data_IF_419726357314
#
_entry.id   IF_419726357314
#
_cell.length_a   1.000
_cell.length_b   1.000
_cell.length_c   1.000
_cell.angle_alpha   90.00
_cell.angle_beta   90.00
_cell.angle_gamma   90.00
#
_symmetry.space_group_name_H-M   'P 1'
#
loop_
_entity.id
_entity.type
_entity.pdbx_description
1 polymer ?
#
# COMPACT_ATOMS: atom_id res chain seq x y z
N UNK A 1 -15.53 -35.43 14.35
CA UNK A 1 -14.22 -34.84 13.68
C UNK A 1 -14.71 -33.65 13.21
N UNK A 2 -14.14 -32.66 14.03
CA UNK A 2 -15.36 -31.39 13.53
C UNK A 2 -14.19 -30.96 11.56
N UNK A 3 -15.50 -30.74 10.86
CA UNK A 3 -14.65 -30.50 9.30
C UNK A 3 -14.05 -29.84 9.13
N UNK A 4 -12.62 -29.49 8.63
CA UNK A 4 -11.50 -27.93 8.53
C UNK A 4 -12.47 -27.12 7.79
N UNK A 5 -12.67 -26.05 8.15
CA UNK A 5 -13.70 -24.95 7.41
C UNK A 5 -12.04 -24.31 6.37
N UNK A 6 -12.50 -24.20 5.31
CA UNK A 6 -11.53 -23.74 4.45
C UNK A 6 -11.70 -21.73 5.29
N UNK A 7 -11.15 -21.49 6.14
CA UNK A 7 -10.45 -19.87 6.41
C UNK A 7 -10.26 -18.98 5.82
N UNK A 8 -10.84 -18.43 5.73
CA UNK A 8 -10.62 -17.22 4.81
C UNK A 8 -10.29 -16.00 5.72
N UNK A 9 -9.11 -15.05 5.57
CA UNK A 9 -9.09 -13.78 6.43
C UNK A 9 -8.63 -12.96 5.38
N UNK A 10 -9.45 -11.78 5.51
CA UNK A 10 -9.33 -10.72 4.73
C UNK A 10 -8.66 -9.18 5.50
N UNK A 11 -7.78 -8.83 4.44
CA UNK A 11 -7.15 -7.92 4.47
C UNK A 11 -7.48 -6.58 4.29
N UNK A 12 -8.27 -5.53 4.61
CA UNK A 12 -8.23 -3.97 4.52
C UNK A 12 -6.83 -3.44 5.08
N UNK A 13 -6.12 -2.75 3.67
CA UNK A 13 -4.65 -1.92 4.05
C UNK A 13 -4.87 -0.69 3.16
N UNK A 14 -5.05 0.56 4.37
CA UNK A 14 -5.38 1.42 4.74
C UNK A 14 -4.27 2.28 4.32
N UNK A 15 -3.55 2.47 3.57
CA UNK A 15 -2.39 3.34 2.48
C UNK A 15 -2.13 4.35 1.96
N UNK A 16 -1.16 5.18 1.33
CA UNK A 16 -0.79 6.29 0.67
C UNK A 16 0.37 5.57 -0.17
N UNK A 17 0.33 6.23 -1.64
CA UNK A 17 1.39 5.59 -1.80
C UNK A 17 2.55 6.24 -2.36
N UNK A 18 2.91 7.47 -0.98
CA UNK A 18 4.18 7.75 -0.89
C UNK A 18 4.34 7.46 0.80
N UNK A 19 3.76 6.48 1.28
CA UNK A 19 4.29 6.25 2.03
C UNK A 19 5.35 5.02 2.59
N UNK A 20 6.40 4.98 2.93
CA UNK A 20 7.73 4.60 2.57
C UNK A 20 7.18 3.11 3.15
N UNK A 21 6.70 3.37 5.01
CA UNK A 21 6.35 2.32 5.80
C UNK A 21 5.04 1.41 5.24
N UNK A 22 3.94 2.03 4.41
CA UNK A 22 3.22 1.16 3.70
C UNK A 22 3.64 0.32 2.66
N UNK A 23 4.74 0.40 2.01
CA UNK A 23 5.65 -0.48 0.77
C UNK A 23 6.24 -1.51 1.94
N UNK A 24 6.65 -0.96 2.75
CA UNK A 24 7.84 -2.03 3.58
C UNK A 24 6.71 -2.94 4.66
N UNK A 25 5.51 -2.62 5.25
CA UNK A 25 4.10 -2.79 5.40
C UNK A 25 3.76 -4.20 4.82
N UNK A 26 3.26 -3.83 3.75
CA UNK A 26 3.01 -4.69 2.42
C UNK A 26 3.91 -6.06 2.42
N UNK A 27 4.88 -5.70 1.92
CA UNK A 27 6.46 -6.27 2.25
C UNK A 27 6.41 -7.83 3.04
N UNK A 28 5.79 -7.06 4.12
CA UNK A 28 6.00 -7.51 5.21
C UNK A 28 5.11 -8.87 5.32
N UNK A 29 3.58 -7.98 5.16
CA UNK A 29 2.74 -8.95 5.05
C UNK A 29 2.41 -9.99 4.02
N UNK A 30 2.40 -9.85 2.91
CA UNK A 30 3.04 -11.08 1.37
C UNK A 30 3.98 -12.26 2.23
N UNK A 31 5.13 -11.32 3.23
CA UNK A 31 5.90 -12.68 3.14
C UNK A 31 5.33 -13.57 4.84
N UNK A 32 4.41 -12.89 5.46
CA UNK A 32 3.66 -13.10 6.45
C UNK A 32 2.88 -14.43 5.52
N UNK A 33 2.31 -14.25 5.04
CA UNK A 33 0.75 -14.71 4.02
C UNK A 33 1.69 -15.94 3.59
N UNK A 34 3.38 -15.82 2.79
CA UNK A 34 3.81 -17.00 2.35
C UNK A 34 4.21 -18.02 3.22
N UNK A 35 5.02 -17.72 3.90
CA UNK A 35 5.71 -18.33 5.52
C UNK A 35 4.33 -19.46 5.81
N UNK A 36 3.33 -18.74 6.42
CA UNK A 36 1.73 -19.83 6.54
C UNK A 36 1.54 -20.22 5.89
N UNK A 37 1.33 -20.45 4.48
CA UNK A 37 0.89 -21.17 3.55
C UNK A 37 1.61 -22.25 3.46
N UNK A 38 3.06 -22.37 3.44
CA UNK A 38 3.85 -23.17 3.74
C UNK A 38 4.02 -23.73 5.20
N UNK A 39 2.93 -23.21 5.85
CA UNK A 39 3.00 -24.68 7.06
C UNK A 39 2.26 -25.46 7.07
N UNK A 40 3.06 -26.54 7.62
CA UNK A 40 2.49 -27.82 7.08
C UNK A 40 1.61 -28.08 8.51
N UNK A 41 1.54 -27.58 9.59
CA UNK A 41 0.76 -27.39 10.60
C UNK A 41 -0.57 -26.91 10.75
N UNK A 42 -0.84 -25.91 9.48
CA UNK A 42 -2.19 -25.27 9.21
C UNK A 42 -2.56 -26.15 7.68
N UNK A 43 -3.35 -27.24 8.19
CA UNK A 43 -4.25 -27.77 7.03
C UNK A 43 -5.64 -27.70 7.02
N UNK A 44 -6.24 -27.47 6.26
CA UNK A 44 -6.02 -26.21 5.07
C UNK A 44 -5.73 -25.22 5.50
N UNK A 45 -4.59 -24.87 4.45
CA UNK A 45 -3.92 -23.71 4.39
C UNK A 45 -5.06 -22.48 4.68
N UNK A 46 -5.01 -21.25 5.32
CA UNK A 46 -5.85 -20.23 4.95
C UNK A 46 -5.87 -19.50 4.35
N UNK A 47 -7.25 -19.03 3.43
CA UNK A 47 -7.03 -18.31 2.02
C UNK A 47 -7.01 -16.93 3.40
N UNK A 48 -6.23 -16.02 2.17
CA UNK A 48 -6.13 -14.19 1.91
C UNK A 48 -6.66 -13.88 0.93
N UNK A 49 -7.71 -12.71 1.63
CA UNK A 49 -7.83 -11.71 0.14
C UNK A 49 -7.13 -10.25 0.86
N UNK A 50 -6.79 -9.04 0.01
CA UNK A 50 -6.33 -8.16 -0.22
C UNK A 50 -6.99 -6.78 -0.89
N UNK A 51 -7.37 -6.26 -0.17
CA UNK A 51 -7.79 -4.70 -0.36
C UNK A 51 -7.09 -3.33 -0.15
N UNK A 52 -6.69 -2.49 -0.70
CA UNK A 52 -5.92 -0.83 -0.08
C UNK A 52 -7.31 -0.30 -0.36
N UNK A 53 -7.47 0.26 0.79
CA UNK A 53 -7.90 1.27 0.63
C UNK A 53 -7.05 2.81 0.87
N UNK A 54 -8.01 3.80 0.44
CA UNK A 54 -7.31 5.19 0.09
C UNK A 54 -6.93 5.59 1.62
N UNK A 55 -5.47 6.90 1.50
CA UNK A 55 -5.63 7.32 2.95
C UNK A 55 -4.15 8.52 1.72
N UNK A 56 -4.63 10.24 2.67
CA UNK A 56 -3.78 10.97 2.30
C UNK A 56 -3.02 11.72 3.42
N UNK A 57 -1.35 11.09 3.70
CA UNK A 57 -0.81 11.95 4.65
C UNK A 57 -0.54 13.11 4.37
N UNK A 58 -0.84 13.88 3.29
CA UNK A 58 -0.97 14.93 3.09
C UNK A 58 -1.75 15.77 2.08
N UNK A 59 -2.83 15.96 2.31
CA UNK A 59 -3.66 16.47 1.13
C UNK A 59 -3.58 18.16 0.70
N UNK A 60 -2.30 18.45 0.87
CA UNK A 60 -1.81 20.38 0.61
C UNK A 60 -0.72 19.49 -0.38
N UNK A 61 -0.37 18.66 -0.79
CA UNK A 61 0.96 18.44 -1.54
C UNK A 61 0.35 19.18 -2.62
N UNK A 62 1.17 19.70 -4.02
CA UNK A 62 0.95 20.22 -5.14
C UNK A 62 0.76 18.99 -6.23
N UNK A 63 -0.14 19.90 -6.51
CA UNK A 63 0.09 18.70 -8.11
C UNK A 63 1.26 18.43 -9.15
N UNK A 64 1.16 17.52 -9.81
CA UNK A 64 2.27 17.10 -10.34
C UNK A 64 3.00 18.71 -11.66
N UNK A 65 4.18 18.92 -11.53
CA UNK A 65 5.15 17.75 -10.98
C UNK A 65 5.72 17.97 -9.45
N UNK A 66 4.78 18.89 -9.02
CA UNK A 66 5.12 18.80 -7.43
C UNK A 66 6.42 19.95 -6.78
N UNK A 67 6.86 19.08 -6.13
CA UNK A 67 8.12 19.62 -5.26
C UNK A 67 8.99 18.84 -5.13
N UNK A 68 10.68 18.98 -5.21
CA UNK A 68 11.41 18.42 -4.33
C UNK A 68 11.31 17.37 -3.42
N UNK A 69 11.98 16.18 -3.17
CA UNK A 69 11.26 15.26 -2.37
C UNK A 69 12.10 15.46 -1.52
N UNK A 70 13.19 15.50 -1.14
CA UNK A 70 14.68 15.78 -0.11
C UNK A 70 14.10 16.96 0.47
N UNK A 71 13.92 18.15 -0.05
CA UNK A 71 14.00 19.65 0.46
C UNK A 71 12.78 19.67 1.16
N UNK A 72 11.39 19.48 0.79
CA UNK A 72 10.49 18.94 1.29
C UNK A 72 10.78 18.13 2.60
N UNK A 73 11.59 17.43 2.85
CA UNK A 73 11.43 16.07 3.72
C UNK A 73 12.47 17.21 4.95
N UNK A 74 13.79 17.82 4.17
CA UNK A 74 14.46 18.81 5.01
C UNK A 74 13.29 19.84 6.04
N UNK A 75 12.92 20.41 5.57
CA UNK A 75 11.77 21.17 5.44
C UNK A 75 10.53 20.94 6.94
N UNK A 76 9.81 19.46 6.54
CA UNK A 76 8.67 19.22 7.55
C UNK A 76 9.63 18.31 8.55
N UNK A 77 10.81 17.52 8.50
CA UNK A 77 11.26 16.94 9.72
C UNK A 77 12.45 17.01 10.12
N UNK A 78 13.15 18.56 10.32
CA UNK A 78 14.03 19.38 10.76
C UNK A 78 15.52 19.35 10.47
N UNK A 79 15.31 19.43 9.40
CA UNK A 79 16.61 19.64 8.65
C UNK A 79 17.37 18.39 8.05
N UNK A 80 18.49 18.98 7.12
CA UNK A 80 19.16 17.73 6.41
C UNK A 80 20.13 16.47 7.25
N UNK A 81 20.72 16.95 8.22
CA UNK A 81 21.34 15.70 8.94
C UNK A 81 19.74 14.88 9.71
N UNK A 82 18.64 15.12 10.04
CA UNK A 82 17.88 14.06 10.61
C UNK A 82 17.42 13.29 9.11
N UNK A 83 17.10 13.94 8.14
CA UNK A 83 16.77 13.43 6.87
C UNK A 83 17.52 12.50 6.54
N UNK A 84 18.81 12.36 6.26
CA UNK A 84 19.96 12.14 6.10
C UNK A 84 19.75 10.27 6.67
N UNK A 85 19.26 10.50 8.45
CA UNK A 85 19.74 9.54 9.11
C UNK A 85 18.04 8.99 8.87
N UNK A 86 16.97 9.59 8.80
CA UNK A 86 15.87 8.81 8.63
C UNK A 86 15.41 7.70 7.03
N UNK A 87 16.39 8.47 6.05
CA UNK A 87 16.73 7.81 4.71
C UNK A 87 17.65 6.67 4.51
N UNK A 88 18.89 6.38 5.39
CA UNK A 88 19.41 5.28 5.38
C UNK A 88 18.59 4.57 6.39
N UNK A 89 17.94 4.74 7.38
CA UNK A 89 17.34 4.15 8.24
C UNK A 89 16.45 2.81 7.41
N UNK A 90 15.58 3.99 6.23
CA UNK A 90 14.52 3.44 5.43
C UNK A 90 15.00 2.67 4.70
N UNK A 91 16.33 3.15 4.05
CA UNK A 91 17.48 1.85 2.95
C UNK A 91 17.53 0.75 3.60
N UNK A 92 17.91 0.68 4.54
CA UNK A 92 18.45 -0.33 5.49
C UNK A 92 17.10 -1.61 5.76
N UNK A 93 15.85 -1.26 6.15
CA UNK A 93 15.17 -1.76 6.37
C UNK A 93 14.28 -2.25 5.23
N UNK A 94 14.40 -1.54 3.96
CA UNK A 94 13.80 -2.06 2.48
C UNK A 94 15.01 -3.55 2.04
N UNK A 95 15.99 -2.86 2.49
CA UNK A 95 17.03 -4.83 2.05
C UNK A 95 16.53 -5.56 3.07
N UNK A 96 15.91 -5.51 4.23
CA UNK A 96 15.28 -6.65 4.85
C UNK A 96 14.24 -7.30 4.51
N UNK A 97 13.63 -6.40 3.25
CA UNK A 97 12.14 -6.73 3.09
C UNK A 97 12.33 -8.34 1.96
N UNK A 98 11.35 -8.74 1.88
CA UNK A 98 11.53 -10.31 0.92
C UNK A 98 10.62 -9.76 -0.34
N UNK A 99 10.68 -9.94 -1.44
CA UNK A 99 12.44 -9.42 -2.05
C UNK A 99 12.57 -7.71 -1.29
N UNK A 100 13.65 -7.46 -1.20
CA UNK A 100 14.08 -6.11 -0.96
C UNK A 100 13.13 -5.30 -1.50
N UNK A 101 13.49 -4.23 -1.19
CA UNK A 101 12.93 -2.56 -1.42
C UNK A 101 14.30 -1.67 -1.74
N UNK A 102 14.45 -1.88 -3.27
CA UNK A 102 15.75 -0.17 -3.42
C UNK A 102 15.60 1.30 -3.04
N UNK A 103 15.10 1.24 -1.92
CA UNK A 103 14.45 3.00 -1.58
C UNK A 103 15.37 3.87 -2.66
N UNK A 104 14.91 4.66 -3.27
CA UNK A 104 15.62 5.80 -3.43
C UNK A 104 14.90 7.52 -3.16
N UNK A 105 15.72 8.39 -3.08
CA UNK A 105 14.88 9.50 -2.53
C UNK A 105 15.28 11.01 -2.97
N UNK A 106 15.80 10.53 -4.40
CA UNK A 106 15.61 11.16 -5.61
C UNK A 106 13.87 12.13 -5.63
N UNK A 107 13.69 12.56 -6.98
CA UNK A 107 12.43 13.08 -7.96
C UNK A 107 11.85 14.13 -6.99
N UNK A 108 10.62 13.91 -7.63
CA UNK A 108 9.22 14.88 -6.68
C UNK A 108 8.78 14.23 -5.66
N UNK A 109 7.94 14.87 -5.24
CA UNK A 109 6.64 14.67 -4.12
C UNK A 109 5.99 15.44 -4.62
N UNK A 110 4.16 14.83 -5.38
CA UNK A 110 3.02 15.57 -5.26
C UNK A 110 2.36 14.68 -5.35
N UNK A 111 0.69 15.62 -5.28
CA UNK A 111 -0.53 15.16 -4.83
C UNK A 111 -0.30 13.35 -5.08
N UNK A 112 -1.51 12.72 -4.32
CA UNK A 112 -1.44 11.46 -4.42
C UNK A 112 -2.77 11.37 -4.93
N UNK A 113 -3.89 11.97 -4.66
CA UNK A 113 -5.51 11.57 -5.27
C UNK A 113 -5.71 10.68 -6.50
N UNK A 114 -4.39 10.52 -7.84
CA UNK A 114 -5.14 10.29 -9.03
C UNK A 114 -4.27 9.11 -9.06
N UNK A 115 -3.25 8.59 -7.72
CA UNK A 115 -2.91 7.43 -7.82
C UNK A 115 -3.90 6.80 -7.29
N UNK A 116 -4.31 6.94 -5.95
CA UNK A 116 -5.54 6.53 -5.26
C UNK A 116 -6.59 6.03 -6.30
N UNK A 117 -6.90 7.00 -7.40
CA UNK A 117 -7.55 6.55 -8.33
C UNK A 117 -7.68 5.54 -9.28
N UNK A 118 -6.48 5.22 -9.29
CA UNK A 118 -5.87 4.59 -10.43
C UNK A 118 -5.73 3.13 -9.61
N UNK A 119 -5.38 3.17 -8.36
CA UNK A 119 -5.74 1.82 -7.72
C UNK A 119 -6.93 1.39 -7.34
N UNK A 120 -8.00 2.35 -7.55
CA UNK A 120 -9.40 2.03 -7.42
C UNK A 120 -10.10 1.51 -8.42
N UNK A 121 -9.66 2.18 -9.64
CA UNK A 121 -9.84 1.82 -10.95
C UNK A 121 -9.43 0.27 -11.03
N UNK A 122 -8.37 -0.01 -10.77
CA UNK A 122 -7.28 -1.69 -10.95
C UNK A 122 -8.41 -2.59 -9.96
N UNK A 123 -9.28 -2.10 -8.90
CA UNK A 123 -9.88 -2.86 -7.69
C UNK A 123 -10.98 -3.34 -9.08
N UNK A 124 -11.86 -2.13 -9.60
CA UNK A 124 -13.31 -1.96 -10.29
C UNK A 124 -12.91 -2.88 -11.59
N UNK A 125 -11.98 -2.75 -12.39
CA UNK A 125 -11.41 -3.51 -13.39
C UNK A 125 -10.59 -5.42 -13.25
N UNK A 126 -10.21 -5.10 -12.24
CA UNK A 126 -10.06 -6.95 -12.23
C UNK A 126 -9.27 -7.31 -10.60
N UNK A 127 -10.14 -6.31 -9.53
CA UNK A 127 -10.34 -7.31 -8.49
C UNK A 127 -8.86 -6.93 -7.90
N UNK A 128 -8.85 -8.17 -6.52
CA UNK A 128 -7.53 -7.66 -5.73
C UNK A 128 -6.34 -8.01 -6.87
N UNK A 129 -6.14 -9.01 -7.61
CA UNK A 129 -4.87 -9.25 -8.60
C UNK A 129 -4.34 -7.59 -9.46
N UNK A 130 -5.84 -7.04 -10.23
CA UNK A 130 -5.27 -5.97 -10.75
C UNK A 130 -4.55 -4.50 -9.56
N UNK A 131 -5.47 -4.72 -8.31
CA UNK A 131 -5.13 -3.65 -7.31
C UNK A 131 -3.73 -3.98 -7.09
N UNK A 132 -3.71 -4.48 -6.38
CA UNK A 132 -2.29 -5.22 -5.83
C UNK A 132 -1.07 -4.92 -6.90
N UNK A 133 -0.96 -5.67 -8.31
CA UNK A 133 -0.27 -4.95 -9.00
C UNK A 133 0.12 -3.70 -10.14
N UNK A 134 -1.56 -2.29 -9.78
CA UNK A 134 -0.77 -1.42 -9.41
C UNK A 134 -0.25 -1.01 -8.51
N UNK A 135 -0.73 -1.53 -7.08
CA UNK A 135 0.07 -0.32 -6.10
C UNK A 135 1.93 -0.65 -5.84
N UNK A 136 2.02 -2.38 -6.33
CA UNK A 136 3.27 -2.42 -6.82
C UNK A 136 4.32 -1.72 -7.39
N UNK A 137 3.18 -1.09 -9.04
CA UNK A 137 4.04 -0.34 -9.70
C UNK A 137 4.15 0.71 -9.55
N UNK A 138 3.30 1.49 -8.46
CA UNK A 138 3.23 2.90 -7.91
C UNK A 138 4.21 2.96 -6.86
N UNK A 139 4.34 2.00 -5.80
CA UNK A 139 5.58 1.87 -4.81
C UNK A 139 6.57 2.12 -5.99
N UNK A 140 7.19 1.08 -7.06
CA UNK A 140 8.71 1.22 -7.21
C UNK A 140 8.66 2.69 -7.95
N UNK A 141 7.53 2.87 -9.39
CA UNK A 141 7.96 4.47 -9.87
C UNK A 141 8.29 5.40 -8.64
N UNK A 142 7.15 5.60 -7.45
CA UNK A 142 8.02 6.65 -6.41
C UNK A 142 9.28 6.53 -5.86
N UNK A 143 9.12 4.78 -5.35
CA UNK A 143 10.43 4.67 -4.42
C UNK A 143 11.64 4.04 -5.02
N UNK A 144 11.59 2.98 -5.57
CA UNK A 144 12.72 2.61 -7.03
C UNK A 144 13.33 3.52 -7.81
N UNK A 145 12.17 4.11 -8.74
CA UNK A 145 12.76 4.85 -9.80
C UNK A 145 12.49 6.50 -9.68
N UNK A 146 12.23 6.85 -8.48
CA UNK A 146 12.10 8.65 -8.32
C UNK A 146 11.12 9.07 -8.85
N UNK A 147 9.86 8.32 -9.45
CA UNK A 147 8.99 8.94 -10.70
C UNK A 147 8.18 9.89 -9.98
N UNK A 148 7.37 10.68 -10.70
CA UNK A 148 6.48 12.07 -9.85
C UNK A 148 4.67 10.63 -10.26
N UNK A 149 4.64 10.75 -8.75
CA UNK A 149 3.24 9.81 -8.73
C UNK A 149 2.01 10.93 -8.83
N UNK A 150 2.33 11.98 -9.13
CA UNK A 150 1.04 12.69 -9.64
C UNK A 150 0.58 13.09 -11.48
N UNK A 151 1.84 12.50 -11.72
CA UNK A 151 2.21 12.44 -13.37
C UNK A 151 1.03 11.40 -13.69
N UNK A 152 0.46 11.77 -14.68
CA UNK A 152 -0.85 11.70 -15.34
C UNK A 152 0.07 10.74 -16.36
N UNK A 153 1.02 10.63 -17.22
CA UNK A 153 1.83 10.14 -18.07
C UNK A 153 2.72 9.13 -17.49
N UNK A 154 3.20 9.20 -15.97
CA UNK A 154 3.79 8.36 -15.02
C UNK A 154 2.43 7.02 -15.18
N UNK A 155 1.25 7.46 -14.26
CA UNK A 155 0.41 6.81 -14.11
C UNK A 155 -0.26 5.55 -15.20
N UNK A 156 -0.50 6.29 -16.16
CA UNK A 156 -1.10 5.76 -17.09
C UNK A 156 0.35 4.41 -17.54
N UNK A 157 1.70 4.71 -17.41
CA UNK A 157 2.20 3.56 -17.82
C UNK A 157 2.31 2.98 -16.75
N UNK A 158 2.09 2.85 -15.75
CA UNK A 158 2.26 2.33 -14.52
C UNK A 158 0.51 1.25 -14.90
N UNK A 159 -0.14 1.84 -15.08
CA UNK A 159 -1.47 1.64 -15.51
C UNK A 159 -1.40 0.62 -16.81
N UNK A 160 -0.67 0.56 -17.83
CA UNK A 160 -0.59 -0.43 -19.06
C UNK A 160 0.13 -1.59 -18.65
N UNK A 161 1.73 -1.42 -17.81
CA UNK A 161 2.18 -2.31 -17.14
C UNK A 161 1.69 -3.00 -16.48
N UNK A 162 0.87 -3.05 -15.34
CA UNK A 162 -0.02 -3.88 -15.08
C UNK A 162 -1.33 -4.37 -15.61
N UNK A 163 -1.22 -4.07 -16.98
CA UNK A 163 -2.77 -4.69 -17.82
C UNK A 163 -3.73 -4.59 -17.49
N UNK A 164 -4.44 -3.68 -16.75
CA UNK A 164 -5.09 -2.87 -16.12
C UNK A 164 -5.83 -1.95 -17.72
N UNK A 165 -5.40 -1.06 -18.00
CA UNK A 165 -5.95 0.48 -19.14
C UNK A 165 -4.51 0.06 -20.27
N UNK A 166 -5.08 0.15 -21.34
CA UNK A 166 -3.80 0.47 -22.12
C UNK A 166 -3.79 2.06 -21.81
N UNK A 167 -2.42 2.44 -22.46
CA UNK A 167 -1.81 3.86 -21.84
C UNK A 167 -2.91 4.71 -22.33
N UNK A 168 -2.95 5.02 -23.58
CA UNK A 168 -4.30 5.85 -24.03
C UNK A 168 -5.68 6.31 -22.90
N UNK A 169 -6.39 4.97 -22.95
CA UNK A 169 -7.72 4.86 -21.98
C UNK A 169 -7.10 4.89 -20.32
N UNK A 170 -6.00 5.19 -20.12
CA UNK A 170 -5.50 5.40 -18.82
C UNK A 170 -5.48 7.21 -18.62
N UNK A 171 -4.33 7.75 -19.76
CA UNK A 171 -4.87 8.99 -19.91
C UNK A 171 -5.90 9.42 -19.66
N UNK A 172 -7.04 8.88 -20.59
CA UNK A 172 -8.33 9.41 -20.42
C UNK A 172 -9.12 9.30 -18.95
N UNK A 173 -9.02 8.43 -18.50
CA UNK A 173 -9.69 8.01 -17.13
C UNK A 173 -9.02 9.04 -16.38
N UNK A 174 -7.65 9.15 -15.68
CA UNK A 174 -7.23 10.45 -15.51
C UNK A 174 -6.88 11.66 -15.19
N UNK A 175 -7.73 12.01 -16.94
CA UNK A 175 -8.17 13.37 -17.04
C UNK A 175 -9.73 13.63 -16.70
N UNK A 176 -10.21 12.40 -16.71
CA UNK A 176 -11.74 12.91 -16.16
C UNK A 176 -12.21 12.39 -14.97
N UNK A 177 -13.34 12.65 -14.08
CA UNK A 177 -13.35 13.04 -12.82
C UNK A 177 -13.84 11.32 -12.39
N UNK A 178 -13.62 10.21 -13.22
CA UNK A 178 -13.96 8.83 -12.77
C UNK A 178 -13.83 8.57 -11.22
N UNK A 179 -14.20 8.24 -10.11
CA UNK A 179 -13.96 7.44 -9.25
C UNK A 179 -13.26 8.39 -8.22
N UNK A 180 -13.20 9.69 -8.42
CA UNK A 180 -13.03 10.96 -7.66
C UNK A 180 -13.83 11.05 -6.20
N UNK A 181 -14.90 10.55 -6.02
CA UNK A 181 -15.68 10.93 -5.29
C UNK A 181 -15.92 9.55 -4.54
N UNK A 182 -15.60 8.78 -4.83
CA UNK A 182 -15.80 7.60 -4.35
C UNK A 182 -13.82 7.17 -3.40
N UNK A 183 -12.77 7.83 -3.94
CA UNK A 183 -11.67 8.02 -3.32
C UNK A 183 -11.87 9.02 -2.18
N UNK A 184 -12.66 9.95 -2.51
CA UNK A 184 -12.79 11.07 -1.20
C UNK A 184 -13.64 10.75 -0.46
N UNK A 185 -14.81 9.54 -0.66
CA UNK A 185 -15.38 8.97 0.57
C UNK A 185 -14.15 7.95 1.34
N UNK A 186 -13.52 7.39 0.53
CA UNK A 186 -12.77 6.57 1.07
C UNK A 186 -11.85 7.34 2.35
N UNK A 187 -11.37 8.23 1.91
CA UNK A 187 -10.69 9.05 2.29
C UNK A 187 -11.31 9.53 3.62
N UNK A 188 -12.70 10.05 3.92
CA UNK A 188 -13.55 10.24 4.72
C UNK A 188 -13.47 8.65 5.88
N UNK A 189 -13.57 7.83 4.96
CA UNK A 189 -14.62 6.61 5.91
C UNK A 189 -12.72 5.86 6.66
N UNK A 190 -11.69 6.56 6.29
CA UNK A 190 -10.40 6.14 7.29
C UNK A 190 -10.34 7.01 7.94
N UNK A 191 -10.85 8.78 8.01
CA UNK A 191 -10.85 9.65 9.18
C UNK A 191 -11.72 9.02 10.37
N UNK A 192 -12.92 8.43 9.79
CA UNK A 192 -14.40 8.46 10.84
C UNK A 192 -14.23 7.02 11.85
N UNK A 193 -13.02 6.30 10.74
CA UNK A 193 -12.74 4.90 11.59
C UNK A 193 -11.41 4.95 12.49
N UNK A 194 -11.03 6.86 12.97
CA UNK A 194 -10.02 6.99 13.42
C UNK A 194 -8.57 6.86 13.27
N UNK A 195 -8.29 6.57 11.60
CA UNK A 195 -6.98 5.88 11.24
C UNK A 195 -6.58 7.85 11.20
N UNK A 196 -5.36 8.05 11.83
CA UNK A 196 -4.71 8.93 11.76
C UNK A 196 -3.32 8.67 11.47
N UNK A 197 -2.69 7.64 10.65
CA UNK A 197 -1.68 7.31 10.24
C UNK A 197 -1.66 5.78 9.44
N UNK A 198 -0.82 5.42 8.49
CA UNK A 198 -0.32 4.31 7.91
C UNK A 198 0.66 4.10 7.72
N UNK A 199 0.82 2.33 7.35
CA UNK A 199 -0.11 1.81 6.76
C UNK A 199 -1.05 1.41 8.23
N UNK A 200 -2.43 1.03 7.90
CA UNK A 200 -2.76 0.66 9.06
C UNK A 200 -4.11 -0.39 8.34
N UNK A 201 -3.97 -1.54 9.08
CA UNK A 201 -4.54 -2.85 8.48
C UNK A 201 -5.68 -3.42 8.90
N UNK A 202 -6.98 -3.40 8.94
CA UNK A 202 -8.13 -3.85 9.34
C UNK A 202 -8.49 -5.57 9.01
N UNK A 203 -8.29 -6.55 9.68
CA UNK A 203 -8.00 -8.22 9.25
C UNK A 203 -9.63 -8.46 10.10
N UNK A 204 -10.18 -8.90 9.26
CA UNK A 204 -11.52 -9.70 8.93
C UNK A 204 -12.45 -8.41 9.39
N UNK A 205 -12.83 -7.33 8.89
CA UNK A 205 -13.23 -5.85 9.37
C UNK A 205 -13.38 -5.26 11.01
N UNK A 206 -12.50 -6.22 11.64
CA UNK A 206 -12.87 -6.52 13.29
C UNK A 206 -11.11 -5.85 13.68
N UNK A 207 -9.95 -6.51 13.24
CA UNK A 207 -8.82 -6.02 13.97
C UNK A 207 -7.64 -5.56 13.32
N UNK A 208 -7.49 -4.37 14.19
CA UNK A 208 -6.76 -3.30 13.74
C UNK A 208 -5.46 -3.09 14.11
N UNK A 209 -4.71 -3.32 13.26
CA UNK A 209 -2.97 -3.25 13.12
C UNK A 209 -2.31 -1.87 12.64
N UNK A 210 -2.13 -1.26 13.53
CA UNK A 210 -1.55 -0.18 13.26
C UNK A 210 0.28 -0.15 12.60
N UNK A 211 0.69 0.61 11.62
CA UNK A 211 2.08 0.60 11.31
C UNK A 211 2.47 -0.85 10.65
N UNK A 212 4.00 -0.20 10.16
CA UNK A 212 4.25 -1.53 9.46
C UNK A 212 5.07 -2.59 10.63
N UNK A 213 4.27 -3.57 10.91
CA UNK A 213 4.70 -4.45 12.13
C UNK A 213 5.89 -4.85 11.45
N UNK A 214 6.41 -5.96 12.34
CA UNK A 214 7.32 -7.02 11.99
C UNK A 214 6.62 -8.22 11.06
N UNK A 215 7.29 -8.75 10.23
CA UNK A 215 6.49 -10.20 9.59
C UNK A 215 5.90 -11.46 10.94
N UNK A 216 6.89 -11.29 11.39
CA UNK A 216 6.51 -12.31 12.90
C UNK A 216 4.64 -11.87 13.82
N UNK A 217 5.26 -10.63 14.11
CA UNK A 217 3.91 -10.18 14.22
C UNK A 217 2.24 -10.46 13.29
N UNK A 218 2.52 -10.48 12.05
CA UNK A 218 1.77 -10.56 11.34
C UNK A 218 1.16 -12.69 11.45
N UNK A 219 2.24 -13.08 11.32
CA UNK A 219 2.53 -14.53 11.53
C UNK A 219 1.74 -14.76 12.73
N UNK A 220 1.66 -14.22 13.30
CA UNK A 220 1.13 -14.75 14.92
C UNK A 220 -0.37 -14.66 14.94
N UNK A 221 -0.40 -13.21 14.63
CA UNK A 221 -2.22 -13.05 14.28
C UNK A 221 -2.86 -13.63 13.06
N UNK A 222 -2.71 -14.08 12.22
CA UNK A 222 -3.14 -15.20 11.01
C UNK A 222 -2.66 -16.16 11.69
N UNK A 223 -1.95 -16.53 12.46
CA UNK A 223 -2.05 -18.06 12.70
C UNK A 223 -3.39 -17.95 13.87
N UNK A 224 -3.22 -17.66 14.85
CA UNK A 224 -4.48 -17.85 15.52
C UNK A 224 -5.80 -17.48 15.18
N UNK A 225 -5.86 -16.66 14.17
CA UNK A 225 -7.23 -16.66 13.13
C UNK A 225 -7.51 -18.12 12.37
N UNK A 226 -6.16 -18.03 11.85
CA UNK A 226 -6.40 -19.99 11.08
C UNK A 226 -6.58 -20.78 12.44
N UNK A 227 -6.33 -21.20 13.50
CA UNK A 227 -6.75 -22.02 14.38
C UNK A 227 -8.01 -21.54 15.05
N UNK A 228 -8.78 -20.45 14.82
CA UNK A 228 -10.23 -20.22 15.43
C UNK A 228 -9.96 -19.74 16.99
N UNK A 229 -8.42 -19.55 17.69
CA UNK A 229 -8.56 -18.76 18.78
C UNK A 229 -8.31 -17.54 18.83
N UNK A 230 -8.27 -16.72 17.81
CA UNK A 230 -9.50 -15.44 18.46
C UNK A 230 -10.26 -15.78 17.39
N UNK A 231 -11.36 -15.69 18.17
CA UNK A 231 -13.04 -15.73 17.97
C UNK A 231 -13.26 -13.99 17.42
N UNK A 232 -14.29 -13.92 16.51
CA UNK A 232 -14.84 -12.71 15.57
C UNK A 232 -15.90 -12.45 16.86
#
# INVERSE_FOLDING_TARGET
>A
MASATDTTIELEITSDSVCPFCYVGYRRILQAIRELQADPSLSPSPHFTLRFAPFQLDPTLPPSPGENKIERYERRFGGKEKVQTMVQAMVERGRECEPPIEFSYGGNVSNTKDSHRLIEKAWVVGGEEAQRKVVEGLFALYFEHEGDIGSHDALATVAADAGILGKEDALTFLKSDELKDEVEEGFKKAQMRGISGVPFTIINQQFGVSGAQETETFKEVFRKLAKGELQL
#
